data_IF_410663356046
#
_entry.id   IF_410663356046
#
_cell.length_a   1.000
_cell.length_b   1.000
_cell.length_c   1.000
_cell.angle_alpha   90.00
_cell.angle_beta   90.00
_cell.angle_gamma   90.00
#
_symmetry.space_group_name_H-M   'P 1'
#
loop_
_entity.id
_entity.type
_entity.pdbx_description
1 polymer ?
2 non-polymer ?
3 non-polymer ?
4 water ?
#
# COMPACT_ATOMS: atom_id res chain seq x y z
N UNK A 1 9.30 -11.48 -22.00
CA UNK A 1 8.52 -10.23 -21.77
C UNK A 1 9.23 -9.01 -22.36
N UNK A 2 8.46 -7.94 -22.69
CA UNK A 2 8.97 -6.65 -23.13
C UNK A 2 9.80 -5.92 -22.05
N UNK A 3 10.50 -4.86 -22.44
CA UNK A 3 11.10 -3.94 -21.46
C UNK A 3 10.00 -3.36 -20.58
N UNK A 4 10.31 -3.02 -19.32
CA UNK A 4 9.33 -2.47 -18.36
C UNK A 4 8.40 -1.40 -18.94
N UNK A 5 8.95 -0.33 -19.51
CA UNK A 5 8.11 0.75 -20.04
C UNK A 5 7.22 0.29 -21.19
N UNK A 6 7.75 -0.57 -22.05
CA UNK A 6 6.97 -1.14 -23.15
C UNK A 6 5.79 -1.96 -22.59
N UNK A 7 6.04 -2.75 -21.55
CA UNK A 7 4.97 -3.57 -20.95
C UNK A 7 3.95 -2.66 -20.28
N UNK A 8 4.40 -1.61 -19.61
CA UNK A 8 3.46 -0.69 -18.97
C UNK A 8 2.50 -0.06 -20.00
N UNK A 9 3.06 0.33 -21.15
CA UNK A 9 2.26 0.90 -22.24
C UNK A 9 1.26 -0.11 -22.80
N UNK A 10 1.72 -1.33 -23.02
CA UNK A 10 0.86 -2.41 -23.47
C UNK A 10 -0.29 -2.64 -22.49
N UNK A 11 0.04 -2.61 -21.19
CA UNK A 11 -0.99 -2.77 -20.18
C UNK A 11 -2.06 -1.69 -20.27
N UNK A 12 -1.65 -0.44 -20.47
CA UNK A 12 -2.64 0.65 -20.65
C UNK A 12 -3.54 0.39 -21.83
N UNK A 13 -2.94 0.01 -22.96
CA UNK A 13 -3.68 -0.22 -24.19
C UNK A 13 -4.70 -1.35 -24.02
N UNK A 14 -4.26 -2.43 -23.36
CA UNK A 14 -5.15 -3.59 -23.17
C UNK A 14 -6.24 -3.35 -22.13
N UNK A 15 -5.90 -2.60 -21.09
CA UNK A 15 -6.85 -2.26 -20.02
C UNK A 15 -7.81 -1.16 -20.41
N UNK A 16 -7.45 -0.35 -21.41
CA UNK A 16 -8.13 0.93 -21.65
C UNK A 16 -8.28 1.61 -20.30
N UNK A 17 -7.13 1.84 -19.66
CA UNK A 17 -7.06 2.45 -18.34
C UNK A 17 -5.70 3.13 -18.17
N UNK A 18 -5.59 3.97 -17.13
CA UNK A 18 -4.31 4.60 -16.77
C UNK A 18 -3.57 3.71 -15.78
N UNK A 19 -2.29 3.54 -16.06
CA UNK A 19 -1.36 2.89 -15.14
C UNK A 19 -0.41 3.95 -14.61
N UNK A 20 -0.08 3.88 -13.32
CA UNK A 20 0.94 4.74 -12.73
C UNK A 20 1.95 3.85 -12.04
N UNK A 21 3.23 4.10 -12.26
CA UNK A 21 4.25 3.20 -11.74
C UNK A 21 5.53 3.93 -11.38
N UNK A 22 6.13 3.52 -10.27
CA UNK A 22 7.50 3.93 -9.88
C UNK A 22 8.25 2.70 -9.46
N UNK A 23 9.53 2.64 -9.82
CA UNK A 23 10.49 1.67 -9.31
C UNK A 23 11.62 2.51 -8.69
N UNK A 24 11.90 2.31 -7.41
CA UNK A 24 12.83 3.16 -6.66
C UNK A 24 13.79 2.30 -5.84
N UNK A 25 15.08 2.61 -5.86
CA UNK A 25 16.05 1.92 -4.99
C UNK A 25 15.68 2.24 -3.54
N UNK A 26 15.50 1.22 -2.71
CA UNK A 26 15.10 1.44 -1.32
C UNK A 26 16.21 2.12 -0.52
N UNK A 27 17.45 1.69 -0.72
CA UNK A 27 18.56 2.27 0.04
C UNK A 27 18.83 3.73 -0.31
N UNK A 28 18.84 4.09 -1.58
CA UNK A 28 19.24 5.46 -1.95
C UNK A 28 18.12 6.39 -2.36
N UNK A 29 16.96 5.84 -2.74
CA UNK A 29 15.89 6.67 -3.26
C UNK A 29 15.98 6.98 -4.73
N UNK A 30 16.99 6.46 -5.41
CA UNK A 30 17.13 6.65 -6.86
C UNK A 30 15.86 6.16 -7.59
N UNK A 31 15.31 6.99 -8.48
CA UNK A 31 14.18 6.55 -9.29
C UNK A 31 14.70 5.87 -10.55
N UNK A 32 14.23 4.65 -10.82
CA UNK A 32 14.69 3.87 -11.97
C UNK A 32 13.77 3.78 -13.18
N UNK A 33 12.52 3.39 -12.97
CA UNK A 33 11.46 3.43 -13.99
C UNK A 33 10.37 4.32 -13.43
N UNK A 34 9.81 5.18 -14.27
CA UNK A 34 8.73 6.07 -13.86
C UNK A 34 7.76 6.19 -15.02
N UNK A 35 6.48 6.04 -14.72
CA UNK A 35 5.41 6.20 -15.71
C UNK A 35 4.22 6.86 -15.01
N UNK A 36 3.80 8.05 -15.48
CA UNK A 36 2.72 8.81 -14.86
C UNK A 36 2.99 8.95 -13.36
N UNK A 37 4.26 9.18 -13.02
CA UNK A 37 4.65 9.11 -11.61
C UNK A 37 4.14 10.29 -10.80
N UNK A 38 3.80 11.38 -11.47
CA UNK A 38 3.27 12.55 -10.83
C UNK A 38 1.75 12.72 -11.03
N UNK A 39 1.11 11.68 -11.58
CA UNK A 39 -0.36 11.70 -11.72
C UNK A 39 -1.03 11.06 -10.51
N UNK A 40 -2.25 11.49 -10.22
CA UNK A 40 -3.00 11.02 -9.05
C UNK A 40 -3.75 9.72 -9.31
N UNK A 41 -3.71 8.83 -8.32
CA UNK A 41 -4.42 7.56 -8.35
C UNK A 41 -5.02 7.32 -6.97
N UNK A 42 -6.23 6.72 -6.90
CA UNK A 42 -6.76 6.33 -5.58
C UNK A 42 -5.79 5.36 -4.88
N UNK A 43 -5.51 5.61 -3.61
CA UNK A 43 -4.66 4.72 -2.82
C UNK A 43 -5.33 3.41 -2.52
N UNK A 44 -6.63 3.44 -2.28
CA UNK A 44 -7.36 2.28 -1.78
C UNK A 44 -6.62 1.77 -0.53
N UNK A 45 -6.53 0.46 -0.36
CA UNK A 45 -6.04 -0.11 0.89
C UNK A 45 -4.53 0.02 1.03
N UNK A 46 -3.84 0.49 0.01
CA UNK A 46 -2.42 0.76 0.18
C UNK A 46 -2.17 1.83 1.25
N UNK A 47 -3.19 2.67 1.54
CA UNK A 47 -3.05 3.67 2.59
C UNK A 47 -2.78 3.05 3.96
N UNK A 48 -3.17 1.80 4.14
CA UNK A 48 -3.05 1.15 5.44
C UNK A 48 -1.60 1.05 5.93
N UNK A 49 -0.64 1.01 5.00
CA UNK A 49 0.75 1.01 5.41
C UNK A 49 1.16 2.38 5.99
N UNK A 50 0.74 3.45 5.35
CA UNK A 50 1.01 4.80 5.83
C UNK A 50 0.33 5.04 7.18
N UNK A 51 -0.93 4.60 7.27
CA UNK A 51 -1.68 4.64 8.52
C UNK A 51 -0.89 4.05 9.68
N UNK A 52 -0.37 2.83 9.51
CA UNK A 52 0.38 2.19 10.57
C UNK A 52 1.76 2.81 10.80
N UNK A 53 2.33 3.48 9.77
CA UNK A 53 3.49 4.36 10.00
C UNK A 53 3.17 5.45 11.02
N UNK A 54 2.00 6.06 10.87
CA UNK A 54 1.58 7.12 11.80
C UNK A 54 1.35 6.56 13.19
N UNK A 55 0.75 5.37 13.29
CA UNK A 55 0.56 4.70 14.56
C UNK A 55 1.91 4.45 15.25
N UNK A 56 2.87 3.92 14.49
CA UNK A 56 4.17 3.64 15.03
C UNK A 56 4.87 4.92 15.48
N UNK A 57 4.68 6.03 14.78
CA UNK A 57 5.26 7.28 15.22
C UNK A 57 4.71 7.69 16.59
N UNK A 58 3.40 7.49 16.81
CA UNK A 58 2.84 7.72 18.14
C UNK A 58 3.45 6.79 19.18
N UNK A 59 3.67 5.52 18.83
CA UNK A 59 4.29 4.58 19.76
C UNK A 59 5.70 5.05 20.14
N UNK A 60 6.47 5.46 19.13
CA UNK A 60 7.84 5.92 19.38
C UNK A 60 7.88 7.10 20.33
N UNK A 61 6.88 7.97 20.22
CA UNK A 61 6.79 9.18 21.06
C UNK A 61 6.22 8.90 22.44
N UNK A 62 5.75 7.68 22.69
CA UNK A 62 5.15 7.33 23.98
C UNK A 62 3.69 7.70 24.09
N UNK A 63 3.06 8.09 22.99
CA UNK A 63 1.64 8.43 22.97
C UNK A 63 0.71 7.27 22.62
N UNK A 64 1.30 6.11 22.35
CA UNK A 64 0.53 4.92 21.98
C UNK A 64 1.37 3.72 22.38
N UNK A 65 0.72 2.55 22.54
CA UNK A 65 1.44 1.30 22.77
C UNK A 65 0.86 0.26 21.84
N UNK A 66 1.71 -0.52 21.19
CA UNK A 66 1.17 -1.62 20.38
C UNK A 66 0.42 -2.65 21.21
N UNK A 67 0.72 -2.71 22.51
CA UNK A 67 0.03 -3.62 23.41
C UNK A 67 -1.38 -3.16 23.77
N UNK A 68 -1.67 -1.88 23.66
CA UNK A 68 -2.93 -1.36 24.20
C UNK A 68 -4.13 -2.03 23.56
N UNK A 69 -5.03 -2.57 24.39
CA UNK A 69 -6.19 -3.27 23.86
C UNK A 69 -7.37 -2.32 23.70
N UNK A 70 -7.93 -2.35 22.50
CA UNK A 70 -9.12 -1.57 22.17
C UNK A 70 -10.35 -2.48 22.12
N UNK A 71 -11.35 -2.13 22.93
CA UNK A 71 -12.58 -2.93 23.02
C UNK A 71 -13.71 -2.26 22.26
N UNK A 72 -13.77 -2.53 20.96
CA UNK A 72 -14.66 -1.87 20.02
C UNK A 72 -16.00 -2.60 19.95
N UNK A 73 -16.94 -2.02 19.21
CA UNK A 73 -18.30 -2.55 19.17
C UNK A 73 -18.74 -2.84 17.74
N UNK A 74 -19.82 -3.60 17.61
CA UNK A 74 -20.30 -4.01 16.31
C UNK A 74 -20.73 -2.85 15.44
N UNK A 75 -21.26 -1.81 16.09
CA UNK A 75 -21.58 -0.59 15.36
C UNK A 75 -20.35 0.12 14.74
N UNK A 76 -19.14 -0.26 15.12
CA UNK A 76 -17.90 0.32 14.56
C UNK A 76 -17.48 -0.38 13.29
N UNK A 77 -18.19 -1.45 12.92
CA UNK A 77 -17.70 -2.26 11.82
C UNK A 77 -18.22 -1.83 10.46
N UNK A 78 -17.35 -1.95 9.46
CA UNK A 78 -17.70 -1.80 8.05
C UNK A 78 -17.36 -3.11 7.33
N UNK A 79 -17.67 -3.21 6.04
CA UNK A 79 -17.48 -4.48 5.33
C UNK A 79 -16.01 -4.86 5.16
N UNK A 80 -15.81 -6.15 4.92
CA UNK A 80 -14.52 -6.83 4.82
C UNK A 80 -13.59 -6.59 6.00
N UNK A 81 -14.06 -7.19 7.09
CA UNK A 81 -13.44 -7.12 8.39
C UNK A 81 -13.27 -8.54 8.98
N UNK A 82 -12.54 -9.42 8.30
CA UNK A 82 -12.47 -10.82 8.69
C UNK A 82 -11.79 -11.04 10.04
N UNK A 83 -10.91 -10.16 10.49
CA UNK A 83 -10.24 -10.35 11.77
C UNK A 83 -11.02 -9.67 12.88
N UNK A 84 -11.37 -8.41 12.65
CA UNK A 84 -12.02 -7.63 13.70
C UNK A 84 -13.41 -8.18 14.05
N UNK A 85 -14.10 -8.81 13.10
CA UNK A 85 -15.37 -9.46 13.41
C UNK A 85 -15.22 -10.58 14.43
N UNK A 86 -14.05 -11.18 14.50
CA UNK A 86 -13.86 -12.29 15.44
C UNK A 86 -13.66 -11.85 16.90
N UNK A 87 -13.55 -10.54 17.15
CA UNK A 87 -13.10 -10.03 18.47
C UNK A 87 -13.98 -8.98 19.14
N UNK A 88 -15.29 -9.04 18.91
CA UNK A 88 -16.23 -8.17 19.60
C UNK A 88 -16.24 -8.42 21.11
N UNK A 89 -16.03 -9.67 21.51
CA UNK A 89 -16.03 -10.02 22.91
C UNK A 89 -14.73 -9.56 23.55
N UNK A 90 -13.60 -9.84 22.89
CA UNK A 90 -12.32 -9.70 23.58
C UNK A 90 -11.44 -8.54 23.13
N UNK A 91 -11.80 -7.85 22.06
CA UNK A 91 -11.02 -6.70 21.60
C UNK A 91 -9.75 -7.13 20.88
N UNK A 92 -8.98 -6.12 20.43
CA UNK A 92 -7.70 -6.34 19.74
C UNK A 92 -6.72 -5.29 20.20
N UNK A 93 -5.45 -5.66 20.26
CA UNK A 93 -4.41 -4.68 20.55
C UNK A 93 -4.19 -3.77 19.35
N UNK A 94 -3.60 -2.60 19.61
CA UNK A 94 -3.25 -1.72 18.52
C UNK A 94 -2.35 -2.41 17.50
N UNK A 95 -1.36 -3.17 17.97
CA UNK A 95 -0.51 -3.94 17.07
C UNK A 95 -1.27 -4.99 16.27
N UNK A 96 -2.18 -5.70 16.92
CA UNK A 96 -3.06 -6.64 16.20
C UNK A 96 -3.91 -5.93 15.15
N UNK A 97 -4.38 -4.74 15.50
CA UNK A 97 -5.18 -3.97 14.53
C UNK A 97 -4.36 -3.60 13.31
N UNK A 98 -3.10 -3.18 13.50
CA UNK A 98 -2.25 -2.90 12.34
C UNK A 98 -1.94 -4.16 11.54
N UNK A 99 -1.67 -5.27 12.23
CA UNK A 99 -1.45 -6.53 11.51
C UNK A 99 -2.68 -6.89 10.68
N UNK A 100 -3.89 -6.72 11.23
CA UNK A 100 -5.08 -7.09 10.51
C UNK A 100 -5.30 -6.14 9.32
N UNK A 101 -5.09 -4.84 9.55
CA UNK A 101 -5.25 -3.84 8.48
C UNK A 101 -4.30 -4.12 7.32
N UNK A 102 -3.02 -4.37 7.63
CA UNK A 102 -2.04 -4.58 6.57
C UNK A 102 -2.12 -5.99 5.99
N UNK A 103 -2.15 -7.02 6.81
CA UNK A 103 -1.97 -8.38 6.27
C UNK A 103 -3.27 -9.01 5.80
N UNK A 104 -4.42 -8.49 6.26
CA UNK A 104 -5.72 -9.04 5.88
C UNK A 104 -6.59 -7.96 5.24
N UNK A 105 -6.06 -6.74 5.11
CA UNK A 105 -6.79 -5.60 4.57
C UNK A 105 -8.08 -5.31 5.36
N UNK A 106 -8.08 -5.62 6.65
CA UNK A 106 -9.28 -5.47 7.49
C UNK A 106 -9.71 -4.00 7.61
N UNK A 107 -10.92 -3.73 7.12
CA UNK A 107 -11.36 -2.36 7.00
C UNK A 107 -11.75 -1.72 8.32
N UNK A 108 -12.38 -2.49 9.22
CA UNK A 108 -12.75 -1.91 10.50
C UNK A 108 -11.53 -1.67 11.37
N UNK A 109 -10.56 -2.59 11.31
CA UNK A 109 -9.29 -2.36 11.98
C UNK A 109 -8.66 -1.04 11.53
N UNK A 110 -8.64 -0.83 10.20
CA UNK A 110 -8.12 0.42 9.65
C UNK A 110 -8.89 1.63 10.17
N UNK A 111 -10.22 1.58 10.18
CA UNK A 111 -10.98 2.71 10.68
C UNK A 111 -10.72 2.98 12.16
N UNK A 112 -10.60 1.94 12.97
CA UNK A 112 -10.27 2.15 14.40
C UNK A 112 -8.92 2.85 14.56
N UNK A 113 -7.93 2.38 13.80
CA UNK A 113 -6.61 2.99 13.85
C UNK A 113 -6.64 4.42 13.31
N UNK A 114 -7.39 4.67 12.24
CA UNK A 114 -7.50 6.01 11.66
C UNK A 114 -8.00 7.03 12.68
N UNK A 115 -8.97 6.62 13.50
CA UNK A 115 -9.46 7.51 14.53
C UNK A 115 -8.35 7.86 15.52
N UNK A 116 -7.48 6.90 15.84
CA UNK A 116 -6.40 7.16 16.82
C UNK A 116 -5.36 8.17 16.33
N UNK A 117 -5.29 8.40 15.01
CA UNK A 117 -4.33 9.35 14.47
C UNK A 117 -5.00 10.65 14.02
N UNK A 118 -6.26 10.83 14.38
CA UNK A 118 -6.99 12.05 14.07
C UNK A 118 -7.82 12.01 12.80
N UNK A 119 -8.19 10.81 12.36
CA UNK A 119 -9.00 10.66 11.16
C UNK A 119 -8.24 10.97 9.89
N UNK A 120 -8.94 11.01 8.76
CA UNK A 120 -8.33 11.36 7.48
C UNK A 120 -7.51 12.66 7.54
N UNK A 121 -8.02 13.67 8.24
CA UNK A 121 -7.31 14.94 8.36
C UNK A 121 -6.01 14.76 9.15
N UNK A 122 -6.04 13.96 10.21
CA UNK A 122 -4.87 13.68 10.99
C UNK A 122 -3.79 12.91 10.23
N UNK A 123 -4.21 11.92 9.44
CA UNK A 123 -3.25 11.17 8.63
C UNK A 123 -2.64 12.06 7.56
N UNK A 124 -3.46 12.91 6.96
CA UNK A 124 -2.96 13.86 5.97
C UNK A 124 -1.92 14.82 6.62
N UNK A 125 -2.20 15.29 7.83
CA UNK A 125 -1.24 16.11 8.58
C UNK A 125 0.06 15.37 8.86
N UNK A 126 -0.01 14.08 9.20
CA UNK A 126 1.20 13.28 9.39
C UNK A 126 2.03 13.22 8.10
N UNK A 127 1.35 13.02 6.98
CA UNK A 127 2.02 13.00 5.69
C UNK A 127 2.77 14.32 5.45
N UNK A 128 2.11 15.44 5.75
CA UNK A 128 2.78 16.75 5.61
C UNK A 128 3.97 16.87 6.56
N UNK A 129 3.86 16.30 7.76
CA UNK A 129 4.98 16.29 8.72
C UNK A 129 6.22 15.55 8.22
N UNK A 130 6.02 14.54 7.40
CA UNK A 130 7.16 13.80 6.85
C UNK A 130 7.53 14.28 5.44
N UNK A 131 6.96 15.41 5.02
CA UNK A 131 7.34 16.05 3.75
C UNK A 131 6.65 15.52 2.51
N UNK A 132 5.54 14.81 2.69
CA UNK A 132 4.71 14.41 1.56
C UNK A 132 3.62 15.48 1.45
N UNK A 133 3.73 16.32 0.42
CA UNK A 133 2.81 17.43 0.24
C UNK A 133 1.75 17.13 -0.81
N UNK A 134 1.63 15.86 -1.20
CA UNK A 134 0.77 15.47 -2.30
C UNK A 134 -0.32 14.49 -1.86
N UNK A 135 0.10 13.41 -1.19
CA UNK A 135 -0.85 12.37 -0.76
C UNK A 135 -1.91 12.94 0.18
N UNK A 136 -3.16 12.52 0.03
CA UNK A 136 -4.23 13.01 0.88
C UNK A 136 -5.24 11.90 1.17
N UNK A 137 -5.65 11.81 2.43
CA UNK A 137 -6.78 10.96 2.77
C UNK A 137 -7.91 11.86 3.23
N UNK A 138 -9.10 11.59 2.70
CA UNK A 138 -10.27 12.46 2.91
C UNK A 138 -11.42 11.71 3.57
N UNK A 139 -11.50 10.41 3.31
CA UNK A 139 -12.63 9.59 3.76
C UNK A 139 -12.14 8.36 4.52
N UNK A 140 -13.11 7.65 5.07
CA UNK A 140 -12.90 6.42 5.85
C UNK A 140 -13.14 5.23 4.96
N UNK A 141 -12.81 4.04 5.47
CA UNK A 141 -13.27 2.82 4.81
C UNK A 141 -14.80 2.68 4.96
N UNK A 142 -15.54 2.30 3.93
CA UNK A 142 -15.04 1.89 2.61
C UNK A 142 -15.26 2.93 1.53
N UNK A 143 -15.78 4.12 1.87
CA UNK A 143 -16.05 5.15 0.85
C UNK A 143 -14.80 5.63 0.15
N UNK A 144 -13.65 5.53 0.80
CA UNK A 144 -12.39 6.00 0.21
C UNK A 144 -12.00 5.23 -1.06
N UNK A 145 -12.67 4.12 -1.34
CA UNK A 145 -12.42 3.32 -2.53
C UNK A 145 -13.25 3.67 -3.77
N UNK A 146 -14.05 4.72 -3.68
CA UNK A 146 -15.07 5.02 -4.70
C UNK A 146 -14.45 5.32 -6.06
N UNK A 147 -13.27 5.94 -6.06
CA UNK A 147 -12.52 6.18 -7.30
C UNK A 147 -13.36 6.84 -8.41
N UNK A 148 -14.06 7.91 -8.05
CA UNK A 148 -14.83 8.66 -9.05
C UNK A 148 -13.87 9.24 -10.06
N UNK A 149 -14.23 9.20 -11.36
CA UNK A 149 -13.33 9.82 -12.32
C UNK A 149 -13.07 11.29 -11.95
N UNK A 150 -11.81 11.67 -11.96
CA UNK A 150 -11.45 13.08 -11.73
C UNK A 150 -11.51 13.58 -10.30
N UNK A 151 -11.80 12.69 -9.36
CA UNK A 151 -11.90 13.05 -7.94
C UNK A 151 -10.53 12.94 -7.26
N UNK A 152 -10.04 14.05 -6.72
CA UNK A 152 -8.75 14.07 -6.03
C UNK A 152 -8.75 13.47 -4.61
N UNK A 153 -9.93 13.21 -4.07
CA UNK A 153 -10.02 12.65 -2.72
C UNK A 153 -9.29 11.31 -2.61
N UNK A 154 -8.59 11.11 -1.50
CA UNK A 154 -8.05 9.78 -1.17
C UNK A 154 -7.03 9.29 -2.20
N UNK A 155 -6.22 10.22 -2.71
CA UNK A 155 -5.27 9.88 -3.76
C UNK A 155 -3.83 10.07 -3.32
N UNK A 156 -2.94 9.41 -4.06
CA UNK A 156 -1.52 9.65 -3.97
C UNK A 156 -0.98 9.75 -5.40
N UNK A 157 0.34 9.90 -5.54
CA UNK A 157 0.97 9.71 -6.84
C UNK A 157 2.01 8.60 -6.66
N UNK A 158 2.37 7.87 -7.73
CA UNK A 158 3.38 6.84 -7.55
C UNK A 158 4.66 7.40 -6.92
N UNK A 159 5.10 8.56 -7.36
CA UNK A 159 6.34 9.18 -6.83
C UNK A 159 6.20 9.52 -5.34
N UNK A 160 5.08 10.09 -4.96
CA UNK A 160 4.91 10.46 -3.55
C UNK A 160 4.79 9.26 -2.65
N UNK A 161 4.02 8.25 -3.07
CA UNK A 161 3.87 7.03 -2.27
C UNK A 161 5.20 6.32 -2.11
N UNK A 162 5.97 6.21 -3.19
CA UNK A 162 7.25 5.55 -3.07
C UNK A 162 8.19 6.30 -2.09
N UNK A 163 8.27 7.61 -2.24
CA UNK A 163 9.11 8.41 -1.33
C UNK A 163 8.65 8.29 0.11
N UNK A 164 7.33 8.33 0.32
CA UNK A 164 6.77 8.17 1.65
C UNK A 164 7.07 6.82 2.29
N UNK A 165 6.94 5.75 1.51
CA UNK A 165 7.28 4.43 1.99
C UNK A 165 8.75 4.33 2.35
N UNK A 166 9.63 4.90 1.51
CA UNK A 166 11.02 4.87 1.83
C UNK A 166 11.30 5.62 3.13
N UNK A 167 10.66 6.78 3.30
CA UNK A 167 10.84 7.55 4.53
C UNK A 167 10.43 6.75 5.75
N UNK A 168 9.27 6.09 5.66
CA UNK A 168 8.78 5.31 6.81
C UNK A 168 9.69 4.13 7.14
N UNK A 169 10.20 3.46 6.11
CA UNK A 169 10.94 2.23 6.33
C UNK A 169 12.41 2.43 6.67
N UNK A 170 12.98 3.53 6.21
CA UNK A 170 14.44 3.67 6.26
C UNK A 170 15.03 4.97 6.78
N UNK A 171 14.25 6.03 6.91
CA UNK A 171 14.85 7.37 7.13
C UNK A 171 15.17 7.67 8.56
N UNK A 172 14.84 6.75 9.46
CA UNK A 172 15.03 6.93 10.91
C UNK A 172 14.11 8.01 11.48
N UNK A 173 13.05 8.34 10.75
CA UNK A 173 11.93 9.09 11.34
C UNK A 173 11.22 8.21 12.37
N UNK A 174 11.12 6.91 12.07
CA UNK A 174 10.66 5.88 13.01
C UNK A 174 11.86 5.24 13.69
N UNK A 175 11.66 4.76 14.91
CA UNK A 175 12.69 3.99 15.61
C UNK A 175 13.08 2.75 14.82
N UNK A 176 14.23 2.18 15.13
CA UNK A 176 14.66 0.95 14.51
C UNK A 176 13.60 -0.14 14.68
N UNK A 177 13.09 -0.31 15.89
CA UNK A 177 12.10 -1.36 16.13
C UNK A 177 10.84 -1.11 15.32
N UNK A 178 10.41 0.13 15.26
CA UNK A 178 9.23 0.48 14.46
C UNK A 178 9.42 0.29 12.94
N UNK A 179 10.57 0.68 12.42
CA UNK A 179 10.88 0.39 11.02
C UNK A 179 10.79 -1.10 10.74
N UNK A 180 11.34 -1.90 11.66
CA UNK A 180 11.34 -3.34 11.52
C UNK A 180 9.93 -3.92 11.60
N UNK A 181 9.11 -3.35 12.45
CA UNK A 181 7.73 -3.78 12.58
C UNK A 181 6.93 -3.51 11.31
N UNK A 182 7.12 -2.32 10.74
CA UNK A 182 6.33 -1.95 9.55
C UNK A 182 6.69 -2.86 8.40
N UNK A 183 7.98 -3.12 8.24
CA UNK A 183 8.45 -4.04 7.21
C UNK A 183 7.87 -5.44 7.41
N UNK A 184 7.93 -5.93 8.64
CA UNK A 184 7.42 -7.29 8.88
C UNK A 184 5.93 -7.43 8.59
N UNK A 185 5.14 -6.40 8.90
CA UNK A 185 3.73 -6.45 8.56
C UNK A 185 3.56 -6.63 7.04
N UNK A 186 4.32 -5.88 6.24
CA UNK A 186 4.27 -6.07 4.77
C UNK A 186 4.75 -7.44 4.30
N UNK A 187 5.80 -7.95 4.94
CA UNK A 187 6.28 -9.31 4.64
C UNK A 187 5.17 -10.33 4.88
N UNK A 188 4.36 -10.10 5.90
CA UNK A 188 3.31 -11.01 6.33
C UNK A 188 1.97 -10.87 5.61
N UNK A 189 1.90 -10.05 4.56
CA UNK A 189 0.64 -9.93 3.85
C UNK A 189 0.06 -11.29 3.48
N UNK A 190 -1.21 -11.50 3.80
CA UNK A 190 -1.90 -12.73 3.44
C UNK A 190 -2.79 -12.58 2.23
N UNK A 191 -3.10 -11.35 1.82
CA UNK A 191 -4.00 -11.17 0.68
C UNK A 191 -3.34 -11.57 -0.63
N UNK A 192 -2.13 -11.07 -0.87
CA UNK A 192 -1.43 -11.33 -2.11
C UNK A 192 -0.04 -11.93 -1.95
N UNK A 193 0.58 -11.78 -0.78
CA UNK A 193 1.96 -12.26 -0.58
C UNK A 193 2.17 -13.71 -1.02
N UNK A 194 1.41 -14.65 -0.45
CA UNK A 194 1.63 -16.05 -0.81
C UNK A 194 1.39 -16.33 -2.29
N UNK A 195 0.37 -15.73 -2.88
CA UNK A 195 0.12 -15.90 -4.32
C UNK A 195 1.30 -15.37 -5.14
N UNK A 196 1.77 -14.17 -4.80
CA UNK A 196 2.92 -13.61 -5.50
C UNK A 196 4.14 -14.53 -5.39
N UNK A 197 4.41 -15.05 -4.18
CA UNK A 197 5.54 -15.98 -4.06
C UNK A 197 5.38 -17.20 -4.96
N UNK A 198 4.14 -17.66 -5.13
CA UNK A 198 3.90 -18.87 -5.90
C UNK A 198 4.26 -18.70 -7.37
N UNK A 199 4.32 -17.46 -7.85
CA UNK A 199 4.64 -17.18 -9.25
C UNK A 199 5.98 -16.46 -9.42
N UNK A 200 6.68 -16.14 -8.32
CA UNK A 200 7.99 -15.52 -8.44
C UNK A 200 9.06 -16.59 -8.63
N UNK A 201 10.06 -16.30 -9.46
CA UNK A 201 11.18 -17.26 -9.53
C UNK A 201 11.87 -17.35 -8.16
N UNK A 202 12.53 -18.47 -7.92
CA UNK A 202 13.33 -18.62 -6.72
C UNK A 202 14.30 -17.44 -6.55
N UNK A 203 14.41 -16.95 -5.31
CA UNK A 203 15.39 -15.93 -5.00
C UNK A 203 14.83 -14.53 -4.87
N UNK A 204 13.57 -14.32 -5.28
CA UNK A 204 13.00 -12.97 -5.28
C UNK A 204 12.23 -12.73 -4.00
N UNK A 205 12.65 -11.72 -3.24
CA UNK A 205 12.00 -11.21 -2.04
C UNK A 205 10.71 -10.49 -2.41
N UNK A 206 9.66 -10.70 -1.62
CA UNK A 206 8.47 -9.85 -1.75
C UNK A 206 7.90 -9.47 -0.38
N UNK A 207 7.53 -8.20 -0.24
CA UNK A 207 6.67 -7.71 0.84
C UNK A 207 5.69 -6.74 0.17
N UNK A 208 4.44 -6.64 0.64
CA UNK A 208 3.48 -5.86 -0.15
C UNK A 208 2.26 -5.47 0.64
N UNK A 209 1.54 -4.49 0.09
CA UNK A 209 0.17 -4.21 0.46
C UNK A 209 -0.59 -3.91 -0.82
N UNK A 210 -1.71 -4.57 -1.01
CA UNK A 210 -2.54 -4.31 -2.18
C UNK A 210 -3.75 -3.45 -1.87
N UNK A 211 -4.44 -3.03 -2.93
CA UNK A 211 -5.68 -2.29 -2.77
C UNK A 211 -6.57 -2.52 -3.97
N UNK A 212 -7.88 -2.38 -3.74
CA UNK A 212 -8.87 -2.55 -4.79
C UNK A 212 -10.00 -1.56 -4.52
N UNK A 213 -10.50 -0.96 -5.58
CA UNK A 213 -11.65 -0.07 -5.49
C UNK A 213 -12.56 -0.18 -6.69
N UNK A 214 -13.42 0.82 -6.84
CA UNK A 214 -14.40 0.83 -7.94
C UNK A 214 -13.78 1.32 -9.24
N UNK A 215 -14.53 1.16 -10.34
CA UNK A 215 -14.15 1.64 -11.66
C UNK A 215 -12.78 1.13 -12.13
N UNK A 216 -12.47 -0.09 -11.71
CA UNK A 216 -11.22 -0.70 -12.10
C UNK A 216 -10.03 -0.39 -11.22
N UNK A 217 -10.20 0.47 -10.21
CA UNK A 217 -9.06 0.85 -9.36
C UNK A 217 -8.43 -0.36 -8.69
N UNK A 218 -7.11 -0.43 -8.75
CA UNK A 218 -6.39 -1.59 -8.20
C UNK A 218 -4.96 -1.16 -8.03
N UNK A 219 -4.28 -1.63 -7.01
CA UNK A 219 -2.90 -1.20 -6.83
C UNK A 219 -2.13 -2.09 -5.88
N UNK A 220 -0.83 -1.85 -5.88
CA UNK A 220 0.08 -2.54 -4.99
C UNK A 220 1.26 -1.62 -4.69
N UNK A 221 1.67 -1.66 -3.42
CA UNK A 221 2.95 -1.09 -3.00
C UNK A 221 3.80 -2.24 -2.49
N UNK A 222 5.04 -2.32 -2.94
CA UNK A 222 5.82 -3.52 -2.68
C UNK A 222 7.28 -3.26 -2.52
N UNK A 223 7.95 -4.19 -1.85
CA UNK A 223 9.41 -4.29 -1.86
C UNK A 223 9.75 -5.55 -2.61
N UNK A 224 10.70 -5.46 -3.53
CA UNK A 224 11.02 -6.56 -4.42
C UNK A 224 12.51 -6.58 -4.70
N UNK A 225 13.10 -7.75 -4.82
CA UNK A 225 14.47 -7.83 -5.31
C UNK A 225 15.00 -9.23 -5.36
N UNK A 226 16.04 -9.45 -6.17
CA UNK A 226 16.68 -10.75 -6.23
C UNK A 226 17.60 -10.95 -5.03
N UNK A 227 18.16 -12.16 -4.92
CA UNK A 227 19.08 -12.49 -3.85
C UNK A 227 18.44 -12.30 -2.49
N UNK A 228 17.13 -12.50 -2.43
CA UNK A 228 16.39 -12.43 -1.15
C UNK A 228 16.55 -11.13 -0.40
N UNK A 229 16.62 -10.04 -1.16
CA UNK A 229 16.79 -8.70 -0.60
C UNK A 229 15.69 -7.77 -1.04
N UNK A 230 15.25 -6.92 -0.12
CA UNK A 230 14.28 -5.86 -0.43
C UNK A 230 15.01 -4.72 -1.15
N UNK A 231 15.33 -4.91 -2.41
CA UNK A 231 16.17 -3.96 -3.11
C UNK A 231 15.42 -2.72 -3.55
N UNK A 232 14.20 -2.89 -4.04
CA UNK A 232 13.46 -1.76 -4.64
C UNK A 232 12.06 -1.67 -4.13
N UNK A 233 11.59 -0.44 -4.00
CA UNK A 233 10.18 -0.16 -3.86
C UNK A 233 9.55 -0.14 -5.27
N UNK A 234 8.46 -0.88 -5.44
CA UNK A 234 7.70 -0.83 -6.68
C UNK A 234 6.28 -0.48 -6.33
N UNK A 235 5.78 0.59 -6.95
CA UNK A 235 4.41 1.05 -6.73
C UNK A 235 3.69 1.02 -8.08
N UNK A 236 2.55 0.33 -8.16
CA UNK A 236 1.75 0.28 -9.39
C UNK A 236 0.31 0.53 -9.03
N UNK A 237 -0.29 1.51 -9.69
CA UNK A 237 -1.72 1.78 -9.57
C UNK A 237 -2.36 1.69 -10.94
N UNK A 238 -3.60 1.19 -10.96
CA UNK A 238 -4.47 1.20 -12.14
C UNK A 238 -5.72 1.98 -11.82
N UNK A 239 -6.25 2.72 -12.79
CA UNK A 239 -7.52 3.40 -12.61
C UNK A 239 -8.26 3.52 -13.92
N UNK A 240 -9.58 3.65 -13.80
CA UNK A 240 -10.47 3.94 -14.94
C UNK A 240 -10.35 2.92 -16.06
N UNK A 241 -10.40 1.66 -15.69
CA UNK A 241 -10.39 0.57 -16.65
C UNK A 241 -11.62 -0.28 -16.37
N UNK A 242 -12.30 -0.78 -17.42
CA UNK A 242 -13.44 -1.67 -17.24
C UNK A 242 -13.02 -3.13 -17.08
N UNK A 243 -11.74 -3.41 -16.99
CA UNK A 243 -11.27 -4.79 -17.03
C UNK A 243 -11.64 -5.60 -15.78
N UNK A 244 -11.72 -6.93 -15.96
CA UNK A 244 -11.92 -7.86 -14.86
C UNK A 244 -10.81 -7.75 -13.83
N UNK A 245 -11.14 -8.11 -12.60
CA UNK A 245 -10.10 -8.23 -11.56
C UNK A 245 -8.98 -9.16 -12.02
N UNK A 246 -9.34 -10.27 -12.66
CA UNK A 246 -8.35 -11.25 -13.08
C UNK A 246 -7.36 -10.62 -14.05
N UNK A 247 -7.86 -9.86 -15.03
CA UNK A 247 -6.95 -9.17 -15.93
C UNK A 247 -6.14 -8.09 -15.24
N UNK A 248 -6.75 -7.32 -14.37
CA UNK A 248 -5.97 -6.32 -13.64
C UNK A 248 -4.81 -6.97 -12.88
N UNK A 249 -5.08 -8.09 -12.20
CA UNK A 249 -4.02 -8.84 -11.51
C UNK A 249 -2.94 -9.30 -12.49
N UNK A 250 -3.37 -9.83 -13.63
CA UNK A 250 -2.43 -10.30 -14.64
C UNK A 250 -1.57 -9.22 -15.24
N UNK A 251 -2.14 -8.03 -15.43
CA UNK A 251 -1.40 -6.94 -16.00
C UNK A 251 -0.33 -6.43 -15.03
N UNK A 252 -0.70 -6.33 -13.76
CA UNK A 252 0.27 -5.94 -12.74
C UNK A 252 1.40 -7.01 -12.70
N UNK A 253 1.00 -8.28 -12.74
CA UNK A 253 1.97 -9.39 -12.77
C UNK A 253 2.87 -9.31 -14.00
N UNK A 254 2.31 -8.91 -15.14
CA UNK A 254 3.09 -8.74 -16.36
C UNK A 254 4.13 -7.66 -16.29
N UNK A 255 3.78 -6.55 -15.65
CA UNK A 255 4.73 -5.51 -15.39
C UNK A 255 5.84 -6.05 -14.48
N UNK A 256 5.46 -6.81 -13.45
CA UNK A 256 6.44 -7.47 -12.61
C UNK A 256 7.36 -8.37 -13.40
N UNK A 257 6.80 -9.16 -14.32
CA UNK A 257 7.63 -10.05 -15.13
C UNK A 257 8.65 -9.27 -15.95
N UNK A 258 8.24 -8.14 -16.52
CA UNK A 258 9.15 -7.29 -17.28
C UNK A 258 10.28 -6.74 -16.41
N UNK A 259 9.96 -6.35 -15.17
CA UNK A 259 10.99 -5.92 -14.22
C UNK A 259 11.97 -7.04 -13.91
N UNK A 260 11.45 -8.23 -13.64
CA UNK A 260 12.26 -9.39 -13.28
C UNK A 260 13.23 -9.76 -14.40
N UNK A 261 12.76 -9.74 -15.65
CA UNK A 261 13.58 -10.10 -16.81
C UNK A 261 14.55 -9.00 -17.20
N UNK A 262 14.29 -7.79 -16.76
CA UNK A 262 15.11 -6.65 -17.11
C UNK A 262 15.50 -5.85 -15.87
N UNK A 263 16.15 -6.50 -14.92
CA UNK A 263 16.36 -5.90 -13.61
C UNK A 263 17.57 -4.95 -13.55
N UNK A 264 18.61 -5.24 -14.32
CA UNK A 264 19.88 -4.51 -14.17
C UNK A 264 19.88 -3.19 -14.93
N UNK A 265 19.57 -2.10 -14.24
CA UNK A 265 19.46 -0.78 -14.87
C UNK A 265 19.95 0.33 -13.96
#
# INVERSE_FOLDING_TARGET
SPQPLEQIKLSESQLSGRVGMIEMDLASGRTLTAWRADERFPMMSTFKVVLCGAVLARVDAGDEQLERKIHYRQQDLVDYSPVSEKHLADGMTVGELCAAAITMSDNSAANLLLATVGGPAGLTAFLRQIGDNVTRLDRWETELNEALPGDARDTTTPASMAATLRKLLTSQRLSARSQRQLLQWMVDDRVAGPLIRSVLPAGWFIADKTGAGERGARGIVALLGPNNKAERIVVIYLRDTPASMAERNQQIAGIGAALIEHWQR
#
